data_IF_010285362297
#
_entry.id   IF_010285362297
#
_cell.length_a   1.000
_cell.length_b   1.000
_cell.length_c   1.000
_cell.angle_alpha   90.00
_cell.angle_beta   90.00
_cell.angle_gamma   90.00
#
_symmetry.space_group_name_H-M   'P 1'
#
loop_
_entity.id
_entity.type
_entity.pdbx_description
1 polymer ?
#
# COMPACT_ATOMS: atom_id res chain seq x y z
N UNK A 1 10.86 9.47 -0.90
CA UNK A 1 10.04 7.79 -0.20
C UNK A 1 9.36 7.67 -0.38
N UNK A 2 8.63 6.29 -1.23
CA UNK A 2 7.32 6.59 -2.01
C UNK A 2 6.49 6.42 -1.15
N UNK A 3 5.35 6.98 -1.19
CA UNK A 3 3.97 7.24 -0.92
C UNK A 3 2.99 5.75 -0.66
N UNK A 4 3.56 4.56 -0.65
CA UNK A 4 2.74 3.62 -0.80
C UNK A 4 1.65 3.22 0.84
N UNK A 5 1.24 4.86 0.64
CA UNK A 5 0.42 4.06 1.94
C UNK A 5 -0.37 3.27 1.86
N UNK A 6 -0.95 2.28 3.17
CA UNK A 6 -2.12 0.89 2.86
C UNK A 6 -3.48 1.91 3.42
N UNK A 7 -4.44 2.01 2.26
CA UNK A 7 -5.66 2.34 2.18
C UNK A 7 -6.29 1.82 2.30
N UNK A 8 -6.20 -0.02 3.10
CA UNK A 8 -6.73 -0.85 2.94
C UNK A 8 -6.86 -1.62 3.78
N UNK A 9 -5.90 -1.94 5.12
CA UNK A 9 -6.12 -2.25 5.87
C UNK A 9 -6.41 -1.11 7.41
N UNK A 10 -7.80 -1.19 7.88
CA UNK A 10 -8.51 -0.74 9.28
C UNK A 10 -7.90 -1.74 10.17
N UNK A 11 -6.76 -1.47 11.02
CA UNK A 11 -6.52 -1.72 11.86
C UNK A 11 -5.83 -1.65 13.20
N UNK A 12 -5.47 -1.98 14.00
CA UNK A 12 -4.18 -2.12 14.80
C UNK A 12 -3.10 -3.16 14.04
N UNK A 13 -2.06 -2.75 13.65
CA UNK A 13 -0.85 -4.00 12.93
C UNK A 13 -0.66 -4.38 14.17
N UNK A 14 -0.53 -6.02 14.49
CA UNK A 14 -0.20 -7.00 15.37
C UNK A 14 1.47 -7.26 15.33
N UNK A 15 1.67 -6.45 14.06
CA UNK A 15 3.25 -6.97 13.43
C UNK A 15 4.21 -5.73 13.58
N UNK A 16 3.66 -4.77 13.87
CA UNK A 16 4.27 -3.68 14.25
C UNK A 16 5.16 -3.10 12.77
N UNK A 17 5.09 -3.74 11.70
CA UNK A 17 5.78 -3.22 10.39
C UNK A 17 5.15 -1.79 10.28
N UNK A 18 4.41 -1.51 10.38
CA UNK A 18 3.62 -0.01 10.19
C UNK A 18 4.02 0.82 11.22
N UNK A 19 4.57 2.38 10.69
CA UNK A 19 4.95 2.88 12.08
C UNK A 19 2.77 4.14 11.87
N UNK A 20 2.69 4.24 13.11
CA UNK A 20 1.81 4.83 13.31
C UNK A 20 1.31 6.22 12.24
N UNK A 21 2.07 6.69 12.28
CA UNK A 21 1.90 7.88 11.06
C UNK A 21 1.86 7.25 9.55
N UNK A 22 2.14 6.08 9.21
CA UNK A 22 2.08 5.23 8.09
C UNK A 22 0.30 4.80 7.86
N UNK A 23 -0.07 4.32 8.80
CA UNK A 23 -1.47 4.56 8.72
C UNK A 23 -2.52 5.49 8.39
N UNK A 24 -3.57 4.90 7.21
CA UNK A 24 -4.42 5.76 6.46
C UNK A 24 -5.42 6.84 7.65
N UNK A 25 -5.27 8.13 7.39
CA UNK A 25 -6.08 8.87 8.30
C UNK A 25 -7.13 9.49 7.54
N UNK A 26 -8.37 9.85 8.15
CA UNK A 26 -9.66 10.54 7.50
C UNK A 26 -9.33 10.91 7.21
N UNK A 27 -8.32 12.60 7.38
CA UNK A 27 -8.44 13.88 6.86
C UNK A 27 -7.42 13.89 5.79
N UNK A 28 -7.54 12.48 4.63
CA UNK A 28 -7.43 12.95 3.26
C UNK A 28 -8.36 13.54 2.11
N UNK A 29 -7.78 14.61 1.20
CA UNK A 29 -8.20 14.70 0.03
C UNK A 29 -8.96 13.43 -1.46
N UNK A 30 -9.40 13.26 -1.84
CA UNK A 30 -9.72 12.24 -2.70
C UNK A 30 -8.56 12.01 -4.03
N UNK A 31 -8.00 13.18 -4.27
CA UNK A 31 -7.05 13.33 -5.23
C UNK A 31 -6.00 12.50 -4.92
N UNK A 32 -5.55 12.59 -3.63
CA UNK A 32 -4.54 11.92 -2.90
C UNK A 32 -4.78 10.36 -2.78
N UNK A 33 -5.74 9.97 -2.86
CA UNK A 33 -6.42 8.20 -2.71
C UNK A 33 -6.05 8.20 -4.27
N UNK A 34 -6.46 8.86 -5.46
CA UNK A 34 -6.53 8.41 -6.70
C UNK A 34 -5.05 8.65 -7.38
N UNK A 35 -4.34 9.25 -6.64
CA UNK A 35 -2.98 9.41 -6.99
C UNK A 35 -1.74 7.66 -6.75
N UNK A 36 -2.73 7.62 -5.05
CA UNK A 36 -1.90 6.21 -4.36
C UNK A 36 -3.06 5.41 -5.99
N UNK A 37 -3.29 5.03 -5.81
CA UNK A 37 -3.82 4.06 -6.74
C UNK A 37 -3.52 3.72 -8.07
N UNK A 38 -3.19 5.31 -8.72
CA UNK A 38 -2.05 5.76 -10.44
C UNK A 38 -0.84 4.89 -9.84
N UNK A 39 -0.55 5.14 -8.87
CA UNK A 39 1.03 4.66 -8.24
C UNK A 39 1.70 3.19 -8.39
N UNK A 40 0.15 2.57 -7.56
CA UNK A 40 0.07 1.07 -7.48
C UNK A 40 -0.12 0.46 -8.62
N UNK A 41 -0.77 0.94 -9.63
CA UNK A 41 -1.09 0.45 -10.61
C UNK A 41 0.35 0.62 -11.65
N UNK A 42 1.10 1.51 -11.47
CA UNK A 42 2.37 1.85 -12.25
C UNK A 42 3.52 1.40 -11.70
N UNK A 43 3.88 0.76 -10.30
CA UNK A 43 4.63 0.34 -9.80
C UNK A 43 3.91 -0.51 -8.77
N UNK A 44 3.63 -1.91 -8.54
CA UNK A 44 2.66 -2.67 -7.99
C UNK A 44 3.94 -3.11 -6.76
N UNK A 45 3.54 -2.66 -5.48
CA UNK A 45 4.07 -3.60 -4.18
C UNK A 45 4.11 -4.67 -3.71
N UNK A 46 5.26 -5.52 -4.19
CA UNK A 46 5.99 -6.84 -4.38
C UNK A 46 5.67 -6.95 -2.75
N UNK A 47 6.50 -6.30 -1.65
CA UNK A 47 6.75 -6.33 -0.63
C UNK A 47 5.85 -6.49 0.41
N UNK A 48 4.40 -5.93 0.21
CA UNK A 48 3.19 -6.43 0.94
C UNK A 48 2.06 -6.72 -0.37
N UNK A 49 2.07 -8.08 -0.89
CA UNK A 49 1.14 -8.43 -1.62
C UNK A 49 -0.08 -8.80 -1.01
N UNK A 50 -1.00 -7.93 -1.51
CA UNK A 50 -2.67 -8.81 -1.60
C UNK A 50 -2.79 -10.49 -1.66
N UNK A 51 -2.08 -10.56 -3.34
CA UNK A 51 -1.83 -11.48 -3.65
C UNK A 51 -0.73 -12.15 -3.76
N UNK A 52 -0.27 -13.11 -3.32
CA UNK A 52 1.37 -13.95 -3.31
C UNK A 52 1.60 -14.75 -4.36
N UNK A 53 0.50 -15.04 -4.98
CA UNK A 53 1.08 -15.81 -6.48
C UNK A 53 1.29 -14.34 -7.97
N UNK A 54 0.57 -13.61 -7.52
CA UNK A 54 0.68 -12.25 -8.27
C UNK A 54 2.51 -11.57 -8.18
N UNK A 55 2.58 -11.81 -7.16
CA UNK A 55 3.48 -10.81 -7.10
C UNK A 55 4.95 -11.50 -6.85
N UNK A 56 4.62 -13.26 -6.76
CA UNK A 56 5.81 -13.98 -7.21
C UNK A 56 6.00 -13.65 -8.48
N UNK A 57 5.09 -14.43 -9.51
CA UNK A 57 5.08 -13.95 -11.21
C UNK A 57 5.74 -12.51 -11.70
N UNK A 58 5.23 -11.29 -10.97
CA UNK A 58 5.89 -10.23 -10.81
C UNK A 58 7.47 -9.81 -11.06
N UNK A 59 8.28 -10.73 -9.83
CA UNK A 59 9.40 -10.64 -9.23
C UNK A 59 9.69 -11.48 -10.17
N UNK A 60 9.10 -12.18 -10.84
CA UNK A 60 10.32 -13.51 -12.03
C UNK A 60 9.79 -13.12 -13.53
N UNK A 61 9.45 -11.74 -13.52
CA UNK A 61 9.08 -10.79 -15.12
C UNK A 61 10.54 -10.29 -15.01
#
# INVERSE_FOLDING_TARGET
MAMFRPILHPGDDEFGYEATNERWMPVRDPESVIISIILLLSSPNAESPANVEAAQQLRKK
#
